data_IF_176957552978
#
_entry.id   IF_176957552978
#
_cell.length_a   1.000
_cell.length_b   1.000
_cell.length_c   1.000
_cell.angle_alpha   90.00
_cell.angle_beta   90.00
_cell.angle_gamma   90.00
#
_symmetry.space_group_name_H-M   'P 1'
#
loop_
_entity.id
_entity.type
_entity.pdbx_description
1 polymer ?
#
# COMPACT_ATOMS: atom_id res chain seq x y z
N UNK A 1 -12.36 -12.76 61.20
CA UNK A 1 -11.93 -13.73 60.03
C UNK A 1 -12.73 -13.24 58.51
N UNK A 2 -13.58 -13.04 58.61
CA UNK A 2 -14.28 -12.25 57.03
C UNK A 2 -13.59 -11.06 57.06
N UNK A 3 -13.56 -9.92 57.42
CA UNK A 3 -12.86 -8.54 56.62
C UNK A 3 -11.37 -9.21 55.88
N UNK A 4 -10.38 -10.08 56.88
CA UNK A 4 -9.29 -10.59 56.30
C UNK A 4 -9.56 -11.53 55.19
N UNK A 5 -10.52 -11.82 54.72
CA UNK A 5 -10.97 -12.99 53.37
C UNK A 5 -11.42 -11.94 52.32
N UNK A 6 -12.44 -11.51 53.05
CA UNK A 6 -12.72 -9.67 51.81
C UNK A 6 -11.39 -8.98 51.37
N UNK A 7 -10.57 -8.61 52.00
CA UNK A 7 -9.29 -7.45 51.80
C UNK A 7 -8.58 -8.59 50.87
N UNK A 8 -8.63 -9.98 51.03
CA UNK A 8 -7.74 -11.43 50.14
C UNK A 8 -8.20 -11.21 48.83
N UNK A 9 -9.73 -11.06 48.15
CA UNK A 9 -10.60 -11.53 47.06
C UNK A 9 -10.25 -9.66 46.29
N UNK A 10 -10.07 -8.51 47.32
CA UNK A 10 -10.30 -7.48 46.91
C UNK A 10 -9.21 -7.24 46.16
N UNK A 11 -7.56 -7.80 47.06
CA UNK A 11 -6.72 -7.73 46.28
C UNK A 11 -6.25 -8.65 44.50
N UNK A 12 -7.18 -9.86 44.56
CA UNK A 12 -6.91 -10.72 43.78
C UNK A 12 -7.49 -10.57 42.87
N UNK A 13 -8.88 -9.54 42.66
CA UNK A 13 -9.49 -8.97 41.70
C UNK A 13 -9.17 -7.84 41.14
N UNK A 14 -8.57 -6.89 41.87
CA UNK A 14 -6.91 -5.98 41.59
C UNK A 14 -5.93 -6.11 40.90
N UNK A 15 -5.05 -6.83 41.25
CA UNK A 15 -4.40 -7.72 40.38
C UNK A 15 -4.88 -8.27 39.65
N UNK A 16 -6.09 -9.22 39.10
CA UNK A 16 -6.07 -9.38 37.99
C UNK A 16 -6.74 -8.75 36.73
N UNK A 17 -7.62 -7.50 37.64
CA UNK A 17 -8.21 -6.47 36.70
C UNK A 17 -6.45 -5.68 35.97
N UNK A 18 -5.47 -4.92 36.97
CA UNK A 18 -4.36 -4.64 35.97
C UNK A 18 -3.60 -5.50 35.38
N UNK A 19 -3.63 -6.76 35.35
CA UNK A 19 -3.09 -7.60 34.75
C UNK A 19 -3.75 -7.42 33.28
N UNK A 20 -4.65 -8.16 33.44
CA UNK A 20 -6.04 -7.79 31.97
C UNK A 20 -5.70 -6.44 31.23
N UNK A 21 -5.60 -5.26 32.08
CA UNK A 21 -5.58 -4.02 31.40
C UNK A 21 -4.19 -4.07 31.00
N UNK A 22 -3.25 -4.46 31.25
CA UNK A 22 -1.89 -4.41 31.40
C UNK A 22 -1.92 -5.24 29.69
N UNK A 23 -2.00 -6.32 29.93
CA UNK A 23 -1.94 -7.41 28.68
C UNK A 23 -2.75 -6.58 27.21
N UNK A 24 -3.70 -6.06 27.39
CA UNK A 24 -4.53 -5.37 26.52
C UNK A 24 -3.78 -4.15 26.22
N UNK A 25 -3.48 -3.24 26.91
CA UNK A 25 -2.40 -2.14 26.86
C UNK A 25 -1.42 -2.54 25.64
N UNK A 26 -0.52 -3.66 26.03
CA UNK A 26 0.38 -4.52 25.36
C UNK A 26 0.05 -4.45 23.79
N UNK A 27 -1.36 -5.34 23.98
CA UNK A 27 -1.61 -5.54 22.75
C UNK A 27 -1.88 -4.86 21.56
N UNK A 28 -2.56 -3.52 21.90
CA UNK A 28 -2.83 -2.75 21.27
C UNK A 28 -1.70 -1.81 20.87
N UNK A 29 -0.54 -1.81 21.99
CA UNK A 29 0.86 -1.42 21.33
C UNK A 29 1.32 -2.28 20.22
N UNK A 30 1.08 -3.49 20.18
CA UNK A 30 1.47 -4.44 18.66
C UNK A 30 0.91 -4.19 17.58
N UNK A 31 -0.37 -3.51 17.82
CA UNK A 31 -0.99 -3.18 16.35
C UNK A 31 -0.15 -2.80 15.42
N UNK A 32 -0.29 -2.98 14.30
CA UNK A 32 0.47 -2.12 13.10
C UNK A 32 0.37 -1.06 12.80
N UNK A 33 0.38 0.36 13.15
CA UNK A 33 0.36 1.67 12.82
C UNK A 33 0.18 2.15 11.58
N UNK A 34 1.11 1.25 10.45
CA UNK A 34 1.40 2.03 9.41
C UNK A 34 2.13 3.02 9.52
N UNK A 35 2.82 3.29 10.05
CA UNK A 35 3.78 4.73 10.25
C UNK A 35 5.21 4.23 10.03
N UNK A 36 5.61 3.23 10.03
CA UNK A 36 6.48 2.58 9.39
C UNK A 36 6.60 1.67 8.14
N UNK A 37 7.42 1.34 7.45
CA UNK A 37 7.42 0.28 6.40
C UNK A 37 7.37 -1.49 6.69
N UNK A 38 7.85 -1.59 8.05
CA UNK A 38 7.73 -2.22 8.37
C UNK A 38 6.15 -2.91 8.99
N UNK A 39 5.76 -1.67 9.78
CA UNK A 39 4.16 -1.95 10.11
C UNK A 39 3.25 -1.78 9.04
N UNK A 40 3.70 -1.31 7.42
CA UNK A 40 2.49 -1.35 6.30
C UNK A 40 2.86 -2.54 6.18
N UNK A 41 4.08 -3.06 6.03
CA UNK A 41 4.05 -4.61 5.69
C UNK A 41 3.22 -5.81 6.58
N UNK A 42 3.40 -5.42 7.25
CA UNK A 42 2.26 -6.61 8.55
C UNK A 42 0.73 -6.41 7.95
N UNK A 43 0.59 -5.12 8.22
CA UNK A 43 -0.75 -4.67 7.15
C UNK A 43 -0.75 -5.65 6.10
N UNK A 44 0.09 -5.35 5.36
CA UNK A 44 -0.11 -6.33 3.74
C UNK A 44 -0.63 -7.81 4.41
N UNK A 45 0.52 -8.31 4.69
CA UNK A 45 0.67 -9.68 5.15
C UNK A 45 -0.38 -10.27 6.05
N UNK A 46 -1.73 -9.05 6.26
CA UNK A 46 -3.01 -9.65 6.98
C UNK A 46 -4.06 -9.35 5.84
N UNK A 47 -4.43 -8.23 4.80
CA UNK A 47 -5.48 -7.62 4.34
C UNK A 47 -5.29 -7.95 2.95
N UNK A 48 -3.92 -8.17 2.48
CA UNK A 48 -4.27 -8.88 1.15
C UNK A 48 -4.02 -10.37 1.03
N UNK A 49 -4.83 -11.33 0.74
CA UNK A 49 -4.70 -13.07 0.73
C UNK A 49 -4.08 -13.24 -0.78
N UNK A 50 -4.33 -11.94 -1.47
CA UNK A 50 -3.82 -12.83 -3.43
C UNK A 50 -2.24 -12.77 -3.29
N UNK A 51 -1.21 -12.99 -2.34
CA UNK A 51 -0.10 -13.39 -1.89
C UNK A 51 0.58 -13.37 -0.63
N UNK A 52 1.78 -13.82 -0.13
CA UNK A 52 2.27 -13.78 1.43
C UNK A 52 4.12 -13.28 1.45
N UNK A 53 3.86 -13.07 2.71
CA UNK A 53 5.01 -12.32 2.68
C UNK A 53 5.87 -10.86 2.11
N UNK A 54 4.69 -10.36 2.50
CA UNK A 54 4.87 -9.07 1.77
C UNK A 54 5.66 -7.89 1.98
N UNK A 55 6.74 -7.59 1.00
CA UNK A 55 8.07 -6.84 1.41
C UNK A 55 7.61 -5.44 0.52
N UNK A 56 7.75 -4.22 0.76
CA UNK A 56 7.31 -2.94 0.33
C UNK A 56 9.15 -2.41 -0.54
N UNK A 57 9.21 -2.66 -1.58
CA UNK A 57 10.29 -1.65 -2.22
C UNK A 57 10.41 -0.49 -3.06
N UNK A 58 9.42 0.02 -3.01
CA UNK A 58 9.13 1.47 -3.21
C UNK A 58 7.97 2.31 -2.79
N UNK A 59 7.95 3.54 -2.23
CA UNK A 59 6.39 3.90 -1.46
C UNK A 59 7.17 5.53 -2.66
N UNK A 60 5.53 6.06 -2.64
CA UNK A 60 5.31 7.23 -3.09
C UNK A 60 4.20 8.00 -2.23
N UNK A 61 4.59 9.07 -1.66
CA UNK A 61 4.26 9.55 -0.98
C UNK A 61 3.21 11.29 -1.68
N UNK A 62 1.72 10.83 -1.78
CA UNK A 62 0.77 11.64 -3.17
C UNK A 62 -0.31 12.34 -2.08
N UNK A 63 -0.36 13.44 -1.77
CA UNK A 63 -1.21 14.50 -0.66
C UNK A 63 -2.07 13.40 0.65
N UNK A 64 -0.88 13.16 1.36
CA UNK A 64 -0.56 12.57 2.53
C UNK A 64 -0.73 11.54 2.52
N UNK A 65 -1.14 10.60 1.42
CA UNK A 65 -1.12 8.96 1.58
C UNK A 65 0.02 8.46 0.65
N UNK A 66 0.22 7.15 1.18
CA UNK A 66 1.12 6.18 0.92
C UNK A 66 1.04 5.27 -0.05
N UNK A 67 1.46 5.45 -1.31
CA UNK A 67 1.12 4.02 -2.25
C UNK A 67 2.18 3.39 -2.29
N UNK A 68 2.42 2.06 -1.80
CA UNK A 68 3.45 0.98 -1.51
C UNK A 68 3.53 0.08 -2.83
N UNK A 69 4.67 0.26 -3.25
CA UNK A 69 5.01 -1.11 -4.52
C UNK A 69 5.69 -2.00 -4.07
N UNK A 70 5.02 -3.39 -3.40
CA UNK A 70 5.43 -4.81 -2.71
C UNK A 70 5.70 -6.05 -3.90
N UNK A 71 6.19 -6.58 -3.32
CA UNK A 71 6.62 -7.94 -3.85
C UNK A 71 6.19 -8.97 -2.96
N UNK A 72 5.37 -9.35 -3.16
CA UNK A 72 5.00 -11.20 -2.15
C UNK A 72 6.12 -12.23 -2.42
N UNK A 73 6.37 -13.37 -1.22
CA UNK A 73 7.07 -14.94 -1.82
C UNK A 73 6.59 -15.19 -3.05
N UNK A 74 5.38 -15.42 -3.50
CA UNK A 74 4.56 -16.28 -4.27
C UNK A 74 4.27 -15.38 -5.79
N UNK A 75 5.51 -14.83 -5.96
CA UNK A 75 5.35 -14.33 -7.17
C UNK A 75 4.20 -13.35 -7.71
N UNK A 76 3.57 -12.84 -6.69
CA UNK A 76 3.04 -11.69 -6.85
C UNK A 76 3.54 -10.40 -6.72
N UNK A 77 2.94 -9.05 -7.27
CA UNK A 77 3.31 -7.67 -6.84
C UNK A 77 2.06 -7.00 -7.09
N UNK A 78 2.29 -5.57 -6.42
CA UNK A 78 0.81 -5.06 -6.03
C UNK A 78 1.38 -3.58 -5.50
N UNK A 79 0.46 -2.69 -6.15
CA UNK A 79 0.03 -1.21 -5.85
C UNK A 79 -0.57 -0.92 -4.18
N UNK A 80 -0.17 -0.89 -3.01
CA UNK A 80 -0.92 -0.72 -1.85
C UNK A 80 -1.21 0.81 -2.00
N UNK A 81 -2.37 0.86 -1.08
CA UNK A 81 -2.51 2.27 -0.46
C UNK A 81 -2.85 2.28 0.82
N UNK A 82 -2.28 3.21 1.05
CA UNK A 82 -2.22 3.86 2.75
C UNK A 82 -3.14 5.34 2.78
N UNK A 83 -3.84 5.42 3.85
CA UNK A 83 -4.64 6.11 3.83
C UNK A 83 -4.40 7.11 5.53
N UNK A 84 -4.00 8.53 5.56
CA UNK A 84 -3.50 8.94 6.63
C UNK A 84 -4.67 8.81 7.53
N UNK A 85 -4.48 8.23 8.57
CA UNK A 85 -5.94 9.11 9.98
C UNK A 85 -5.69 9.42 10.69
N UNK A 86 -4.49 10.42 10.46
CA UNK A 86 -4.22 12.03 11.28
C UNK A 86 -3.31 12.32 12.45
N UNK A 87 -3.23 11.05 13.09
CA UNK A 87 -2.09 11.05 13.65
C UNK A 87 -1.22 10.68 13.58
N UNK A 88 -0.30 10.32 12.26
CA UNK A 88 1.13 10.02 11.46
C UNK A 88 0.56 8.29 11.16
N UNK A 89 0.00 7.79 11.90
CA UNK A 89 -0.57 6.21 11.36
C UNK A 89 -0.89 6.24 10.24
N UNK A 90 -1.29 5.32 9.68
CA UNK A 90 -2.02 5.17 8.15
C UNK A 90 -2.77 3.94 8.11
N UNK A 91 -4.09 3.20 7.21
CA UNK A 91 -4.74 2.61 7.52
C UNK A 91 -4.92 1.87 5.69
N UNK A 92 -4.49 0.80 5.70
CA UNK A 92 -5.07 -0.24 4.63
C UNK A 92 -6.25 0.60 3.82
N UNK A 93 -6.14 0.92 2.94
CA UNK A 93 -7.20 1.11 2.21
C UNK A 93 -7.87 0.35 0.70
N UNK A 94 -7.05 0.25 0.15
CA UNK A 94 -7.03 -0.68 -1.25
C UNK A 94 -5.51 -1.41 -1.66
N UNK A 95 -5.66 -2.45 -2.74
CA UNK A 95 -4.09 -2.46 -3.79
C UNK A 95 -5.58 -3.22 -5.13
N UNK A 96 -4.11 -2.71 -6.16
CA UNK A 96 -4.06 -3.85 -7.21
C UNK A 96 -3.23 -5.04 -7.33
N UNK A 97 -3.56 -5.89 -7.25
CA UNK A 97 -2.48 -6.90 -7.23
C UNK A 97 -2.22 -8.00 -8.60
N UNK A 98 -1.18 -8.41 -9.01
CA UNK A 98 -0.86 -9.16 -10.42
C UNK A 98 -0.01 -10.14 -10.24
N UNK A 99 0.52 -10.55 -11.21
CA UNK A 99 1.86 -11.45 -10.65
C UNK A 99 2.80 -10.53 -11.44
N UNK A 100 4.16 -11.26 -10.92
CA UNK A 100 5.65 -9.96 -10.71
C UNK A 100 5.79 -9.69 -11.99
N UNK A 101 5.72 -10.32 -12.86
CA UNK A 101 6.09 -10.23 -14.87
C UNK A 101 5.00 -9.06 -15.38
N UNK A 102 4.07 -9.07 -14.61
CA UNK A 102 2.73 -8.09 -15.01
C UNK A 102 3.37 -6.45 -15.05
N UNK A 103 2.92 -5.48 -15.81
CA UNK A 103 3.07 -4.09 -15.10
C UNK A 103 1.21 -4.10 -14.39
N UNK A 104 1.79 -3.24 -13.29
CA UNK A 104 0.30 -2.97 -12.33
C UNK A 104 0.14 -2.19 -13.06
N UNK A 105 -1.10 -1.51 -13.35
CA UNK A 105 -1.95 0.09 -13.37
C UNK A 105 -3.09 -0.42 -12.58
N UNK A 106 -3.03 0.72 -11.77
CA UNK A 106 -4.23 0.86 -10.70
C UNK A 106 -4.73 2.45 -10.59
N UNK A 107 -4.97 2.41 -9.90
CA UNK A 107 -5.78 4.25 -9.36
C UNK A 107 -6.11 4.38 -7.92
N UNK A 108 -6.35 5.79 -7.45
CA UNK A 108 -6.35 5.83 -6.07
C UNK A 108 -7.50 7.23 -6.59
N UNK A 109 -8.78 8.11 -5.49
CA UNK A 109 -9.10 9.30 -6.18
C UNK A 109 -8.20 9.49 -4.01
N UNK A 110 -7.48 10.89 -4.41
CA UNK A 110 -7.04 11.97 -3.26
C UNK A 110 -7.48 12.76 -3.31
N UNK A 111 -8.44 13.44 -2.37
CA UNK A 111 -8.74 15.00 -1.67
C UNK A 111 -10.09 15.13 -3.33
N UNK A 112 -10.22 14.00 -3.87
CA UNK A 112 -11.15 14.23 -4.89
C UNK A 112 -10.89 14.36 -6.16
N UNK A 113 -9.66 14.11 -5.96
CA UNK A 113 -9.05 13.82 -7.52
C UNK A 113 -8.70 12.37 -7.77
N UNK A 114 -8.44 12.31 -8.94
CA UNK A 114 -8.23 10.64 -9.68
C UNK A 114 -6.92 10.65 -9.67
N UNK A 115 -6.30 9.90 -9.59
CA UNK A 115 -4.81 9.50 -9.95
C UNK A 115 -4.48 8.27 -10.45
N UNK A 116 -4.12 8.32 -11.70
CA UNK A 116 -3.57 6.47 -12.43
C UNK A 116 -2.19 6.52 -11.45
N UNK A 117 -2.22 5.48 -10.92
CA UNK A 117 -0.74 4.85 -10.68
C UNK A 117 -0.07 3.62 -11.41
N UNK A 118 0.92 3.64 -11.68
CA UNK A 118 1.32 2.72 -12.82
C UNK A 118 3.27 2.07 -12.04
N UNK A 119 3.37 1.04 -12.16
CA UNK A 119 4.29 0.80 -11.38
C UNK A 119 5.30 -0.83 -12.03
N UNK A 120 6.42 -0.43 -12.64
CA UNK A 120 6.60 -1.47 -13.77
C UNK A 120 7.60 -3.03 -12.76
N UNK A 121 7.13 -2.94 -11.35
CA UNK A 121 7.60 -3.75 -10.30
C UNK A 121 8.95 -4.13 -10.22
N UNK A 122 9.62 -3.02 -10.06
CA UNK A 122 11.30 -3.16 -10.32
C UNK A 122 12.09 -3.71 -11.14
N UNK A 123 11.44 -3.24 -12.30
CA UNK A 123 11.68 -3.63 -13.22
C UNK A 123 12.78 -2.42 -13.95
N UNK A 124 14.24 -2.84 -14.24
CA UNK A 124 14.91 -2.00 -14.81
C UNK A 124 14.61 -1.40 -16.14
N UNK A 125 14.41 0.23 -16.09
CA UNK A 125 13.58 0.37 -17.11
C UNK A 125 14.33 2.04 -17.72
N UNK A 126 14.29 2.10 -18.81
CA UNK A 126 14.55 3.14 -19.47
C UNK A 126 13.91 4.66 -19.70
N UNK A 127 12.47 4.10 -19.83
CA UNK A 127 11.28 5.10 -19.94
C UNK A 127 10.10 4.36 -20.13
N UNK A 128 8.96 4.59 -19.45
CA UNK A 128 7.58 4.46 -20.00
C UNK A 128 6.97 5.25 -20.92
N UNK A 129 6.13 4.76 -21.66
CA UNK A 129 5.22 5.78 -22.39
C UNK A 129 3.36 5.38 -22.04
N UNK A 130 3.00 6.40 -22.19
CA UNK A 130 1.59 6.22 -21.53
C UNK A 130 0.52 6.49 -22.56
N UNK A 131 -0.14 5.87 -23.43
CA UNK A 131 -1.35 6.68 -24.00
C UNK A 131 -2.27 6.42 -23.77
N UNK A 132 -3.21 7.29 -22.96
CA UNK A 132 -4.46 7.26 -23.31
C UNK A 132 -5.97 7.22 -23.97
N UNK A 133 -6.67 6.92 -24.28
CA UNK A 133 -8.29 6.90 -25.00
C UNK A 133 -9.33 7.64 -24.65
N UNK A 134 -9.34 8.56 -24.59
CA UNK A 134 -10.74 9.33 -24.44
C UNK A 134 -11.74 9.77 -24.55
N UNK A 135 -12.81 8.99 -24.41
CA UNK A 135 -14.22 9.25 -25.48
C UNK A 135 -13.88 8.52 -27.06
N UNK A 136 -13.25 7.15 -27.08
CA UNK A 136 -12.66 6.73 -27.97
C UNK A 136 -11.93 7.48 -29.34
N UNK A 137 -11.18 8.47 -28.75
CA UNK A 137 -10.01 9.05 -29.66
C UNK A 137 -8.69 9.01 -28.49
N UNK A 138 -7.90 8.31 -29.45
CA UNK A 138 -6.36 8.11 -28.65
C UNK A 138 -5.56 9.20 -28.49
N UNK A 139 -5.18 10.11 -27.57
CA UNK A 139 -4.49 11.09 -27.62
C UNK A 139 -2.72 10.61 -27.97
N UNK A 140 -1.88 11.94 -27.60
CA UNK A 140 -0.49 11.63 -27.96
C UNK A 140 0.13 10.78 -26.52
N UNK A 141 0.58 9.93 -26.95
CA UNK A 141 1.99 8.73 -26.63
C UNK A 141 2.73 9.90 -25.51
N UNK A 142 2.76 10.40 -24.28
CA UNK A 142 3.33 10.78 -23.40
C UNK A 142 4.84 9.52 -22.40
N UNK A 143 5.70 10.17 -23.22
CA UNK A 143 6.99 9.40 -22.35
C UNK A 143 7.39 10.14 -20.61
N UNK A 144 7.26 9.35 -20.34
CA UNK A 144 7.59 9.47 -18.68
C UNK A 144 8.77 8.73 -18.15
N UNK A 145 9.56 9.63 -17.48
CA UNK A 145 10.78 8.71 -16.66
C UNK A 145 10.24 7.50 -15.56
N UNK A 146 11.02 7.10 -15.63
CA UNK A 146 10.84 5.33 -14.89
C UNK A 146 12.61 5.73 -13.49
N UNK A 147 13.26 6.63 -13.46
CA UNK A 147 14.21 6.70 -12.85
C UNK A 147 14.26 6.01 -11.42
N UNK A 148 14.95 4.69 -10.93
CA UNK A 148 14.51 4.67 -9.37
C UNK A 148 13.62 3.88 -9.85
N UNK A 149 13.17 3.68 -10.42
CA UNK A 149 12.11 2.34 -10.52
C UNK A 149 10.76 2.92 -9.50
N UNK A 150 10.98 4.18 -9.87
CA UNK A 150 9.42 4.80 -9.05
C UNK A 150 8.23 4.83 -9.82
N UNK A 151 7.18 5.26 -8.42
CA UNK A 151 5.85 4.77 -8.90
C UNK A 151 5.37 5.73 -9.76
N UNK A 152 4.95 6.01 -10.86
CA UNK A 152 4.24 7.27 -11.56
C UNK A 152 2.84 7.09 -11.15
N UNK A 153 2.81 8.42 -10.73
CA UNK A 153 1.21 9.07 -10.91
C UNK A 153 0.88 10.06 -11.69
N UNK A 154 -0.30 9.73 -12.53
CA UNK A 154 -0.68 10.78 -12.99
C UNK A 154 -2.14 11.25 -13.01
N UNK A 155 -2.25 12.51 -12.50
CA UNK A 155 -3.67 13.14 -12.20
C UNK A 155 -4.25 13.26 -13.39
N UNK A 156 -5.34 12.32 -13.55
CA UNK A 156 -6.52 12.02 -14.38
C UNK A 156 -7.47 12.87 -14.24
N UNK A 157 -8.25 13.77 -14.93
CA UNK A 157 -9.39 14.66 -14.40
C UNK A 157 -10.58 13.81 -15.13
N UNK A 158 -10.52 12.96 -16.20
CA UNK A 158 -11.35 12.16 -17.30
C UNK A 158 -12.03 11.17 -16.33
N UNK A 159 -13.34 11.27 -16.49
CA UNK A 159 -14.29 9.89 -16.08
C UNK A 159 -14.31 8.81 -16.76
N UNK A 160 -13.91 8.91 -18.02
CA UNK A 160 -14.01 7.15 -18.70
C UNK A 160 -12.92 7.47 -19.72
N UNK A 161 -12.19 6.55 -19.32
CA UNK A 161 -10.80 6.25 -20.47
C UNK A 161 -10.21 5.10 -20.73
N UNK A 162 -9.60 5.11 -21.50
CA UNK A 162 -8.59 3.74 -20.92
C UNK A 162 -7.02 4.02 -21.51
N UNK A 163 -6.60 3.48 -20.88
CA UNK A 163 -4.74 3.65 -20.68
C UNK A 163 -4.39 2.25 -21.44
N UNK A 164 -3.47 2.63 -22.28
CA UNK A 164 -2.18 1.93 -22.55
C UNK A 164 -0.42 2.12 -22.42
N UNK A 165 -0.22 1.09 -21.41
CA UNK A 165 1.33 1.22 -20.57
C UNK A 165 2.32 0.49 -21.63
N UNK A 166 3.34 1.13 -21.90
CA UNK A 166 4.53 0.34 -22.18
C UNK A 166 5.54 0.89 -21.59
N UNK A 167 6.76 0.19 -20.96
CA UNK A 167 8.45 0.01 -21.15
C UNK A 167 9.24 -0.05 -22.04
N UNK A 168 10.39 0.99 -21.91
CA UNK A 168 11.37 0.48 -22.55
C UNK A 168 12.70 0.01 -21.60
N UNK A 169 13.47 -1.18 -21.89
CA UNK A 169 14.67 -1.34 -21.07
C UNK A 169 16.06 -0.47 -21.90
N UNK A 170 16.76 -0.34 -20.63
CA UNK A 170 18.07 0.11 -21.63
C UNK A 170 18.81 -0.11 -22.63
N UNK A 171 18.32 -1.41 -22.94
CA UNK A 171 18.82 -2.04 -24.59
C UNK A 171 17.42 -2.17 -25.86
N UNK A 172 16.76 -1.11 -25.36
CA UNK A 172 15.40 -0.52 -26.70
C UNK A 172 14.67 -1.69 -26.78
N UNK A 173 14.35 -3.01 -25.62
CA UNK A 173 13.13 -3.68 -25.54
C UNK A 173 12.04 -3.34 -24.89
N UNK A 174 10.71 -3.38 -25.58
CA UNK A 174 9.31 -2.69 -25.26
C UNK A 174 8.98 -4.16 -24.58
N UNK A 175 8.07 -4.10 -23.68
CA UNK A 175 7.57 -4.94 -23.24
C UNK A 175 5.99 -3.70 -22.55
N UNK A 176 5.03 -5.11 -22.45
CA UNK A 176 3.42 -4.29 -22.60
C UNK A 176 3.17 -5.83 -21.56
#
# INVERSE_FOLDING_TARGET
MEVLVMKKWLLIISATVICVAAAFLYFFSLTPKGDTITSRESILNTAISKGNEWTIAKELELGGYIVSGAYSADNKSTLAIFEPTGNGDYKFSTSTNRNSDEIIVGGVAINGEWYDLIWFNGAKTEYAEITYTINGQVQDTLRYSTDDMDIISIKNPEKEYSIHVVYYDNDGNKYE
#
